data_IF_035285488193
#
_entry.id   IF_035285488193
#
_cell.length_a   1.000
_cell.length_b   1.000
_cell.length_c   1.000
_cell.angle_alpha   90.00
_cell.angle_beta   90.00
_cell.angle_gamma   90.00
#
_symmetry.space_group_name_H-M   'P 1'
#
loop_
_entity.id
_entity.type
_entity.pdbx_description
1 polymer ?
#
# COMPACT_ATOMS: atom_id res chain seq x y z
N UNK A 1 -14.40 -7.46 -13.38
CA UNK A 1 -12.91 -8.42 -13.02
C UNK A 1 -12.70 -9.41 -12.76
N UNK A 2 -12.14 -10.04 -13.19
CA UNK A 2 -12.13 -11.60 -12.77
C UNK A 2 -10.44 -11.68 -11.29
N UNK A 3 -10.63 -12.56 -10.32
CA UNK A 3 -9.84 -12.72 -8.64
C UNK A 3 -8.25 -12.67 -9.90
N UNK A 4 -8.34 -13.28 -10.36
CA UNK A 4 -6.89 -13.36 -11.16
C UNK A 4 -6.35 -12.00 -11.70
N UNK A 5 -6.81 -11.29 -12.08
CA UNK A 5 -6.89 -9.52 -12.44
C UNK A 5 -6.22 -9.02 -11.13
N UNK A 6 -6.93 -8.83 -10.39
CA UNK A 6 -6.93 -8.25 -8.89
C UNK A 6 -5.26 -9.08 -8.06
N UNK A 7 -5.26 -10.28 -8.42
CA UNK A 7 -3.84 -10.49 -7.95
C UNK A 7 -2.64 -10.28 -8.67
N UNK A 8 -2.89 -10.33 -10.01
CA UNK A 8 -1.86 -9.19 -10.51
C UNK A 8 -1.63 -8.07 -10.21
N UNK A 9 -2.98 -7.08 -10.09
CA UNK A 9 -2.32 -5.79 -10.02
C UNK A 9 -1.65 -5.77 -8.13
N UNK A 10 -2.20 -6.60 -7.36
CA UNK A 10 -0.86 -6.54 -5.99
C UNK A 10 0.01 -7.07 -6.46
N UNK A 11 0.64 -7.91 -7.09
CA UNK A 11 1.55 -8.25 -6.99
C UNK A 11 2.82 -7.24 -8.02
N UNK A 12 1.90 -6.23 -8.76
CA UNK A 12 2.60 -5.30 -9.01
C UNK A 12 2.89 -4.27 -8.42
N UNK A 13 1.73 -4.57 -7.32
CA UNK A 13 2.25 -3.40 -6.33
C UNK A 13 3.21 -3.45 -5.13
N UNK A 14 2.99 -5.04 -5.22
CA UNK A 14 4.24 -5.94 -4.04
C UNK A 14 5.98 -5.59 -4.54
N UNK A 15 5.72 -5.55 -5.93
CA UNK A 15 6.97 -4.93 -6.65
C UNK A 15 7.84 -3.93 -6.92
N UNK A 16 7.10 -3.03 -6.21
CA UNK A 16 7.45 -1.67 -6.02
C UNK A 16 7.70 -1.26 -4.53
N UNK A 17 7.45 -2.63 -3.61
CA UNK A 17 8.50 -2.53 -2.19
C UNK A 17 9.77 -2.33 -2.27
N UNK A 18 10.45 -1.37 -1.29
CA UNK A 18 11.70 -1.01 -1.70
C UNK A 18 12.34 -2.26 -0.04
N UNK A 19 11.90 -3.00 0.06
CA UNK A 19 12.52 -4.16 1.10
C UNK A 19 12.16 -5.41 0.88
N UNK A 20 12.79 -6.24 1.34
CA UNK A 20 13.25 -7.49 1.14
C UNK A 20 11.83 -8.65 0.61
N UNK A 21 10.95 -8.57 1.69
CA UNK A 21 10.09 -9.03 1.64
C UNK A 21 8.75 -7.93 1.16
N UNK A 22 8.33 -8.49 -0.18
CA UNK A 22 7.48 -7.78 -0.94
C UNK A 22 6.32 -8.09 -0.73
N UNK A 23 5.20 -7.08 -0.32
CA UNK A 23 3.92 -7.36 -0.56
C UNK A 23 3.25 -6.72 -1.25
N UNK A 24 2.31 -6.89 -1.30
CA UNK A 24 1.01 -5.80 -2.00
C UNK A 24 -0.21 -6.14 -1.83
N UNK A 25 -1.30 -4.97 -1.66
CA UNK A 25 -2.89 -5.64 -1.32
C UNK A 25 -4.12 -4.36 -2.11
N UNK A 26 -4.85 -4.56 -2.44
CA UNK A 26 -5.83 -4.01 -3.38
C UNK A 26 -7.11 -4.40 -2.77
N UNK A 27 -8.07 -3.29 -2.43
CA UNK A 27 -9.39 -3.10 -1.47
C UNK A 27 -10.19 -2.84 -2.61
N UNK A 28 -10.90 -4.17 -2.85
CA UNK A 28 -11.88 -3.88 -4.17
C UNK A 28 -13.72 -3.84 -3.23
N UNK A 29 -14.14 -2.92 -4.31
CA UNK A 29 -15.81 -2.91 -3.78
C UNK A 29 -16.47 -2.52 -5.33
N UNK A 30 -17.57 -3.20 -4.98
CA UNK A 30 -18.60 -3.37 -6.44
C UNK A 30 -17.73 -3.76 -7.66
N UNK A 31 -16.62 -4.85 -7.33
CA UNK A 31 -15.41 -5.12 -8.89
C UNK A 31 -14.66 -4.12 -9.31
N UNK A 32 -14.66 -3.24 -8.69
CA UNK A 32 -13.61 -2.10 -8.44
C UNK A 32 -12.56 -2.28 -7.81
N UNK A 33 -11.41 -1.37 -8.42
CA UNK A 33 -10.26 -1.12 -7.26
C UNK A 33 -10.62 -0.03 -6.69
N UNK A 34 -10.79 -0.22 -5.68
CA UNK A 34 -10.82 1.40 -4.77
C UNK A 34 -9.75 2.29 -3.91
N UNK A 35 -8.58 1.35 -3.67
CA UNK A 35 -7.83 1.03 -2.90
C UNK A 35 -6.12 0.23 -3.47
N UNK A 36 -5.15 0.50 -3.40
CA UNK A 36 -3.93 -0.40 -3.36
C UNK A 36 -2.75 0.15 -2.57
N UNK A 37 -1.57 -1.05 -2.05
CA UNK A 37 -0.48 -0.15 -1.18
C UNK A 37 0.55 -0.86 -1.31
N UNK A 38 1.56 -1.39 -0.98
CA UNK A 38 2.53 -2.38 -0.60
C UNK A 38 3.20 -1.88 1.08
N UNK A 39 3.71 -2.59 1.03
CA UNK A 39 4.45 -2.74 2.51
C UNK A 39 6.01 -1.63 2.01
N UNK A 40 6.27 -0.89 3.11
CA UNK A 40 7.51 -0.02 3.47
C UNK A 40 7.75 -0.04 4.59
N UNK A 41 9.10 0.39 5.23
CA UNK A 41 9.03 0.75 5.91
C UNK A 41 8.93 2.07 6.20
N UNK A 42 8.12 2.39 7.36
CA UNK A 42 8.16 3.64 7.88
C UNK A 42 9.38 4.53 8.13
N UNK A 43 10.17 5.08 6.78
CA UNK A 43 10.70 6.35 7.22
C UNK A 43 10.55 7.01 8.41
N UNK A 44 10.64 6.74 9.93
CA UNK A 44 10.83 7.35 11.00
C UNK A 44 11.70 8.76 11.05
N UNK A 45 10.80 9.80 9.86
CA UNK A 45 10.71 10.78 9.78
C UNK A 45 10.43 11.56 11.20
N UNK A 46 10.96 11.81 11.34
CA UNK A 46 11.25 12.41 13.18
C UNK A 46 9.38 13.04 13.22
N UNK A 47 8.84 12.86 14.30
CA UNK A 47 7.57 13.20 13.95
C UNK A 47 7.69 14.79 14.69
N UNK A 48 7.48 15.19 13.30
CA UNK A 48 7.13 16.72 13.81
C UNK A 48 5.70 16.75 13.96
N UNK A 49 6.26 17.00 16.04
CA UNK A 49 5.10 17.46 16.48
C UNK A 49 4.56 18.23 16.12
N UNK A 50 3.17 18.97 15.44
CA UNK A 50 2.45 19.83 15.45
C UNK A 50 2.34 20.10 16.85
N UNK A 51 3.02 20.97 17.74
CA UNK A 51 2.51 21.93 18.94
C UNK A 51 1.55 22.67 18.53
N UNK A 52 0.53 22.07 18.63
CA UNK A 52 -0.84 22.94 19.05
C UNK A 52 -0.45 23.91 20.21
N UNK A 53 0.27 25.32 19.66
CA UNK A 53 0.42 26.31 20.90
C UNK A 53 -1.31 26.68 21.07
N UNK A 54 -2.00 26.52 21.79
CA UNK A 54 -3.11 27.03 22.72
C UNK A 54 -2.88 28.81 22.85
#
# INVERSE_FOLDING_TARGET
MLLHQFVQIAKQEALKSPIKHKYGAVLIYGGQVISKGYNSFKRTTGVKMKQDVL
#
